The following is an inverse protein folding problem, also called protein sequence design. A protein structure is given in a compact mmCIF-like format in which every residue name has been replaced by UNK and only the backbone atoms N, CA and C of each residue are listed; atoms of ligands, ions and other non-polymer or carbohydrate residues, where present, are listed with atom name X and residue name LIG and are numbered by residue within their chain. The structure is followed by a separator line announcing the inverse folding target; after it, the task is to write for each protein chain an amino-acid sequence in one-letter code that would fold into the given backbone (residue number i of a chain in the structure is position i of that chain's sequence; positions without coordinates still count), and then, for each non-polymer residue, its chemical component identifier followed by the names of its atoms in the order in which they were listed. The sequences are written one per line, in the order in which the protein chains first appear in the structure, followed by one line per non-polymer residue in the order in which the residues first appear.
data_IF_227862491383
#
_entry.id   IF_227862491383
#
_cell.length_a   1.000
_cell.length_b   1.000
_cell.length_c   1.000
_cell.angle_alpha   90.00
_cell.angle_beta   90.00
_cell.angle_gamma   90.00
#
_symmetry.space_group_name_H-M   'P 1'
#
loop_
_entity.id
_entity.type
_entity.pdbx_description
1 polymer ?
#
# COMPACT_ATOMS: atom_id res chain seq x y z
N UNK A 1 -52.20 1.28 39.37
CA UNK A 1 -51.43 1.73 38.20
C UNK A 1 -50.36 0.96 38.15
N UNK A 2 -50.06 0.04 37.71
CA UNK A 2 -48.87 -0.44 36.54
C UNK A 2 -48.90 0.36 35.20
N UNK A 3 -47.87 1.17 35.02
CA UNK A 3 -47.84 1.13 33.32
C UNK A 3 -46.25 0.71 33.27
N UNK A 4 -46.39 -0.03 32.27
CA UNK A 4 -45.65 -1.31 32.09
C UNK A 4 -43.96 -0.88 31.41
N UNK A 5 -43.01 -1.00 32.45
CA UNK A 5 -41.39 -1.29 32.42
C UNK A 5 -41.23 -1.90 30.74
N UNK A 6 -42.26 -2.93 30.20
CA UNK A 6 -41.54 -3.85 29.46
C UNK A 6 -41.93 -3.57 28.23
N UNK A 7 -42.14 -2.09 27.55
CA UNK A 7 -41.96 -2.13 26.16
C UNK A 7 -41.00 -0.90 26.23
N UNK A 8 -40.22 -0.47 26.79
CA UNK A 8 -38.87 0.16 26.38
C UNK A 8 -37.83 -0.99 26.24
N UNK A 9 -37.92 -1.80 26.71
CA UNK A 9 -36.83 -3.41 26.41
C UNK A 9 -36.64 -4.28 25.13
N UNK A 10 -37.57 -3.53 24.46
CA UNK A 10 -37.93 -4.60 23.15
C UNK A 10 -37.34 -3.58 21.89
N UNK A 11 -36.79 -2.47 21.89
CA UNK A 11 -35.69 -2.01 20.61
C UNK A 11 -34.38 -2.43 20.73
N UNK A 12 -34.30 -2.80 21.61
CA UNK A 12 -32.36 -2.77 21.60
C UNK A 12 -31.88 -4.19 21.07
N UNK A 13 -32.63 -4.78 20.38
CA UNK A 13 -32.14 -6.20 19.63
C UNK A 13 -31.88 -5.62 18.32
N UNK A 14 -31.31 -6.03 17.38
CA UNK A 14 -30.90 -5.68 16.07
C UNK A 14 -30.12 -4.18 15.76
N UNK A 15 -28.77 -3.85 16.37
CA UNK A 15 -27.84 -3.59 15.87
C UNK A 15 -26.54 -3.46 15.92
N UNK A 16 -25.87 -4.23 15.23
CA UNK A 16 -24.72 -4.68 14.99
C UNK A 16 -23.80 -3.88 16.34
N UNK A 17 -22.55 -4.53 16.96
CA UNK A 17 -22.07 -3.95 18.19
C UNK A 17 -20.92 -3.23 17.48
N UNK A 18 -20.69 -2.22 16.06
CA UNK A 18 -20.14 -1.32 15.83
C UNK A 18 -19.43 -0.45 17.13
N UNK A 19 -18.36 -0.66 17.89
CA UNK A 19 -17.46 0.13 18.43
C UNK A 19 -16.93 0.91 17.67
N UNK A 20 -17.77 2.12 16.95
CA UNK A 20 -17.41 3.18 16.79
C UNK A 20 -15.70 3.41 17.13
N UNK A 21 -14.31 3.48 16.27
CA UNK A 21 -13.30 4.01 16.93
C UNK A 21 -13.27 5.04 17.47
N UNK A 22 -12.24 5.47 18.32
CA UNK A 22 -12.53 6.86 18.88
C UNK A 22 -11.10 7.52 18.41
N UNK A 23 -10.64 7.22 17.12
CA UNK A 23 -10.00 8.40 16.48
C UNK A 23 -10.34 7.54 14.93
N UNK A 24 -10.68 8.59 14.16
CA UNK A 24 -10.63 8.81 12.17
C UNK A 24 -9.53 8.11 11.77
N UNK A 25 -8.40 9.16 12.39
CA UNK A 25 -6.90 9.73 11.77
C UNK A 25 -5.56 9.75 12.32
N UNK A 26 -5.08 8.69 11.34
CA UNK A 26 -3.65 8.56 12.28
C UNK A 26 -2.29 9.72 11.09
N UNK A 27 -1.87 10.64 11.85
CA UNK A 27 -0.65 11.03 11.02
C UNK A 27 0.68 10.43 11.66
N UNK A 28 1.22 9.83 10.19
CA UNK A 28 2.50 8.84 9.88
C UNK A 28 3.35 9.90 9.74
N UNK A 29 4.47 9.90 10.72
CA UNK A 29 5.44 10.89 10.30
C UNK A 29 6.64 10.32 10.55
N UNK A 30 7.63 10.95 9.75
CA UNK A 30 9.22 10.52 10.56
C UNK A 30 10.03 11.25 11.38
N UNK A 31 10.53 10.80 12.56
CA UNK A 31 10.92 11.26 13.91
C UNK A 31 12.01 12.07 13.55
N UNK A 32 12.07 13.28 13.21
CA UNK A 32 13.24 14.24 12.47
C UNK A 32 13.79 15.30 13.59
N UNK A 33 13.90 16.65 12.90
CA UNK A 33 14.54 17.91 14.01
C UNK A 33 13.12 18.12 15.12
N UNK A 34 13.59 18.84 15.61
CA UNK A 34 12.14 19.69 16.85
C UNK A 34 11.61 20.51 16.20
N UNK A 35 11.57 20.70 14.71
CA UNK A 35 10.58 22.16 14.31
C UNK A 35 9.58 21.14 13.69
N UNK A 36 10.19 20.14 13.17
CA UNK A 36 9.12 19.29 11.65
C UNK A 36 8.68 18.50 13.40
N UNK A 37 8.69 18.05 14.05
CA UNK A 37 8.07 17.93 15.80
C UNK A 37 6.82 19.11 15.93
N UNK A 38 7.00 19.86 16.14
CA UNK A 38 6.55 20.76 16.61
C UNK A 38 5.32 21.50 14.89
N UNK A 39 5.93 21.48 14.34
CA UNK A 39 5.03 21.56 12.63
C UNK A 39 3.75 20.42 12.66
N UNK A 40 4.12 19.19 12.90
CA UNK A 40 3.47 18.25 13.14
C UNK A 40 2.57 18.57 14.28
N UNK A 41 2.63 18.56 15.38
CA UNK A 41 1.80 18.75 16.72
C UNK A 41 1.07 20.01 15.94
N UNK A 42 1.46 21.25 15.77
CA UNK A 42 0.70 22.31 15.11
C UNK A 42 -0.54 22.15 13.97
N UNK A 43 -0.02 20.76 13.38
CA UNK A 43 -1.15 20.30 11.84
C UNK A 43 -2.54 19.74 12.51
N UNK A 44 -2.11 18.74 13.99
CA UNK A 44 -2.72 18.00 14.67
C UNK A 44 -4.00 18.09 15.26
N UNK A 45 -3.23 19.47 16.10
CA UNK A 45 -3.89 20.48 16.97
C UNK A 45 -4.62 20.86 16.09
N UNK A 46 -4.35 21.57 15.31
CA UNK A 46 -5.83 22.19 14.06
C UNK A 46 -6.84 21.11 13.30
N UNK A 47 -6.05 20.89 13.13
CA UNK A 47 -7.40 19.13 12.40
C UNK A 47 -8.21 19.11 14.01
N UNK A 48 -8.05 18.75 14.97
CA UNK A 48 -8.50 18.50 16.12
C UNK A 48 -9.34 19.67 16.27
N UNK A 49 -8.84 20.77 16.41
CA UNK A 49 -9.64 22.26 16.67
C UNK A 49 -10.93 21.84 15.53
N UNK A 50 -10.64 21.70 14.09
CA UNK A 50 -11.81 21.53 13.17
C UNK A 50 -12.63 19.78 13.12
N UNK A 51 -12.37 19.15 14.46
CA UNK A 51 -13.71 18.73 14.31
C UNK A 51 -12.87 17.47 13.85
N UNK A 52 -11.65 16.80 13.63
CA UNK A 52 -10.81 15.68 13.02
C UNK A 52 -10.18 15.04 14.59
N UNK A 53 -10.95 13.58 14.61
CA UNK A 53 -10.28 12.47 15.44
C UNK A 53 -9.21 12.36 15.38
N UNK A 54 -8.09 13.11 15.72
CA UNK A 54 -6.44 12.18 15.38
C UNK A 54 -6.38 11.73 16.24
N UNK A 55 -5.80 10.80 16.07
CA UNK A 55 -4.51 9.90 16.66
C UNK A 55 -3.22 10.67 16.36
N UNK A 56 -2.30 10.31 17.35
CA UNK A 56 -0.58 11.17 17.11
C UNK A 56 0.04 10.87 18.21
N UNK A 57 1.14 9.98 17.86
CA UNK A 57 2.54 9.31 18.72
C UNK A 57 2.72 10.20 20.01
N UNK A 58 3.01 11.58 19.89
CA UNK A 58 3.65 12.55 20.57
C UNK A 58 2.25 12.77 21.76
N UNK A 59 1.18 12.52 21.59
CA UNK A 59 0.19 12.35 22.52
C UNK A 59 -0.10 11.07 23.61
N UNK A 60 -0.08 10.07 22.58
CA UNK A 60 -0.73 8.89 22.89
C UNK A 60 0.57 7.59 23.61
N UNK A 61 2.15 8.26 23.32
CA UNK A 61 3.32 7.13 23.84
C UNK A 61 3.99 7.71 24.66
N UNK A 62 4.67 6.60 25.98
CA UNK A 62 5.10 7.09 26.99
C UNK A 62 6.34 6.10 26.89
N UNK A 63 7.76 6.63 27.36
CA UNK A 63 8.61 5.90 27.54
C UNK A 63 8.85 4.03 28.25
N UNK A 64 8.77 3.77 27.43
CA UNK A 64 8.31 2.15 27.37
C UNK A 64 7.97 1.26 26.73
N UNK A 65 6.87 2.34 25.89
CA UNK A 65 5.95 1.57 24.88
C UNK A 65 7.01 0.90 23.11
N UNK A 66 6.16 -0.12 22.95
CA UNK A 66 6.48 0.11 21.60
C UNK A 66 5.92 0.11 20.49
N UNK A 67 6.94 1.42 19.87
CA UNK A 67 6.41 2.47 18.98
C UNK A 67 5.58 1.02 17.59
N UNK A 68 6.54 0.49 17.16
CA UNK A 68 6.16 -0.58 16.06
C UNK A 68 4.57 -1.12 16.28
N UNK A 69 4.18 -1.31 17.81
CA UNK A 69 2.96 -1.89 17.72
C UNK A 69 2.24 -0.48 18.08
N UNK A 70 2.38 0.29 18.37
CA UNK A 70 1.33 1.00 18.27
C UNK A 70 1.31 1.65 16.97
N UNK A 71 2.01 1.72 16.12
CA UNK A 71 2.02 2.41 14.55
C UNK A 71 1.15 1.21 13.92
N UNK A 72 1.33 -0.20 13.82
CA UNK A 72 0.82 -1.05 13.43
C UNK A 72 -0.72 -0.96 13.75
N UNK A 73 -1.07 -0.82 15.12
CA UNK A 73 -2.88 -0.27 15.47
C UNK A 73 -3.18 0.58 15.36
N UNK A 74 -2.35 1.80 15.04
CA UNK A 74 -2.95 3.02 14.36
C UNK A 74 -3.22 3.10 12.93
N UNK A 75 -2.68 2.61 11.96
CA UNK A 75 -2.53 2.27 10.86
C UNK A 75 -3.79 1.38 10.82
N UNK A 76 -3.98 -0.21 11.03
CA UNK A 76 -4.77 -1.05 10.72
C UNK A 76 -6.41 0.19 11.62
N UNK A 77 -6.84 0.47 12.80
CA UNK A 77 -7.47 0.94 13.21
C UNK A 77 -8.20 2.36 12.78
N UNK A 78 -7.05 3.32 12.06
CA UNK A 78 -7.70 4.25 11.80
C UNK A 78 -8.53 4.66 10.20
N UNK A 79 -9.65 5.37 9.85
CA UNK A 79 -9.90 5.57 8.93
C UNK A 79 -9.25 6.02 7.75
N UNK A 80 -8.24 7.50 7.89
CA UNK A 80 -7.49 7.86 7.34
C UNK A 80 -6.19 7.99 7.66
N UNK A 81 -4.99 7.43 6.95
CA UNK A 81 -3.71 7.56 7.57
C UNK A 81 -2.87 8.78 6.81
N UNK A 82 -3.07 9.74 7.18
CA UNK A 82 -2.03 11.04 7.10
C UNK A 82 -0.64 10.73 6.76
N UNK A 83 -0.26 10.56 5.42
CA UNK A 83 1.52 10.54 5.18
C UNK A 83 2.25 11.28 5.23
N UNK A 84 2.92 12.04 5.97
CA UNK A 84 3.66 13.25 6.00
C UNK A 84 4.85 13.02 5.02
N UNK A 85 5.34 13.20 4.11
CA UNK A 85 6.26 13.39 3.21
C UNK A 85 6.99 14.00 3.27
N UNK A 86 8.26 13.64 3.65
CA UNK A 86 9.79 14.47 3.68
C UNK A 86 10.98 13.67 2.93
N UNK A 87 12.05 14.23 2.63
CA UNK A 87 13.11 13.48 1.72
C UNK A 87 14.00 12.38 2.92
N UNK A 88 13.26 12.48 4.46
CA UNK A 88 13.99 12.01 5.31
C UNK A 88 13.27 10.42 5.59
N UNK A 89 11.48 11.20 5.81
CA UNK A 89 10.39 9.96 5.78
C UNK A 89 10.12 8.94 4.54
N UNK A 90 10.89 9.55 2.92
CA UNK A 90 11.47 8.77 1.71
C UNK A 90 12.37 7.83 1.97
N UNK A 91 13.56 7.85 2.60
CA UNK A 91 14.55 7.61 3.01
C UNK A 91 14.55 6.29 3.94
N UNK A 92 13.62 6.63 5.38
CA UNK A 92 13.33 5.81 6.07
C UNK A 92 12.66 4.63 5.58
N UNK A 93 11.12 4.89 4.90
CA UNK A 93 10.38 3.96 4.65
C UNK A 93 10.93 3.32 2.98
N UNK A 94 12.16 3.56 2.05
CA UNK A 94 12.43 2.90 1.43
C UNK A 94 13.64 2.17 2.13
N UNK A 95 14.59 2.73 3.18
CA UNK A 95 15.36 1.73 3.74
C UNK A 95 15.24 0.56 4.24
N UNK A 96 13.68 0.17 4.25
CA UNK A 96 12.85 -0.69 4.99
C UNK A 96 13.21 -2.27 4.40
N UNK A 97 13.42 -1.88 2.67
CA UNK A 97 13.46 -2.83 1.91
C UNK A 97 14.77 -3.65 1.97
N UNK A 98 15.97 -3.00 2.54
CA UNK A 98 16.66 -3.45 2.59
C UNK A 98 17.24 -3.99 4.00
N UNK A 99 16.14 -4.37 4.62
CA UNK A 99 16.12 -5.71 5.80
C UNK A 99 17.39 -4.46 7.45
N UNK A 100 16.93 -3.39 7.43
CA UNK A 100 17.43 -2.64 8.85
C UNK A 100 16.48 -1.69 9.44
N UNK A 101 15.46 -1.13 8.80
CA UNK A 101 14.11 -0.36 8.80
C UNK A 101 13.20 -1.35 9.07
N UNK A 102 12.54 -1.15 10.81
CA UNK A 102 11.33 -1.60 10.49
C UNK A 102 9.68 -0.88 10.48
N UNK A 103 10.05 0.25 10.34
CA UNK A 103 8.93 1.46 10.27
C UNK A 103 8.22 1.26 8.67
N UNK A 104 9.18 1.21 7.78
CA UNK A 104 8.90 1.32 6.24
C UNK A 104 8.34 -0.12 6.26
N UNK A 105 8.42 -1.13 7.13
CA UNK A 105 8.01 -2.54 6.04
C UNK A 105 6.46 -2.77 6.93
N UNK A 106 6.00 -1.73 8.06
CA UNK A 106 4.71 -2.10 8.15
C UNK A 106 3.84 -1.22 7.67
N UNK A 107 4.19 0.04 7.22
CA UNK A 107 3.30 1.11 6.44
C UNK A 107 3.51 0.42 5.21
N UNK A 108 4.78 0.17 4.25
CA UNK A 108 4.50 -0.79 3.25
C UNK A 108 3.85 -2.14 2.63
N UNK A 109 4.03 -3.07 3.88
CA UNK A 109 2.83 -3.71 4.23
C UNK A 109 1.62 -3.64 4.41
N UNK A 110 1.38 -2.51 5.00
CA UNK A 110 -0.24 -2.17 5.10
C UNK A 110 -0.59 -2.00 3.61
N UNK A 111 -0.07 -0.84 3.22
CA UNK A 111 -0.52 -0.06 1.55
C UNK A 111 -0.58 -0.93 0.62
N UNK A 112 0.66 -2.14 0.78
CA UNK A 112 0.22 -2.93 -0.51
C UNK A 112 -0.64 -4.39 -0.26
N UNK A 113 -0.94 -4.45 0.91
CA UNK A 113 -2.19 -5.56 1.62
C UNK A 113 -3.34 -4.66 1.61
N UNK A 114 -3.19 -3.55 1.52
CA UNK A 114 -4.70 -2.85 1.91
C UNK A 114 -5.32 -2.17 0.78
N UNK A 115 -6.55 -2.86 0.11
CA UNK A 115 -6.87 -2.17 -0.74
C UNK A 115 -7.87 -0.99 -0.50
N UNK A 116 -7.79 -0.52 0.46
CA UNK A 116 -8.44 0.72 0.46
C UNK A 116 -7.67 1.48 -0.01
N UNK A 117 -7.16 1.91 -0.80
CA UNK A 117 -5.72 2.94 -0.94
C UNK A 117 -6.38 4.32 -0.78
N UNK A 118 -7.45 5.04 -0.56
CA UNK A 118 -7.87 6.27 -0.23
C UNK A 118 -7.39 6.32 1.27
N UNK A 119 -7.35 5.44 1.96
CA UNK A 119 -7.12 5.32 3.39
C UNK A 119 -5.99 6.10 3.38
N UNK A 120 -4.86 6.34 2.45
CA UNK A 120 -3.57 6.75 2.78
C UNK A 120 -3.70 7.83 2.20
N UNK A 121 -3.77 8.83 2.86
CA UNK A 121 -3.72 10.50 2.16
C UNK A 121 -1.96 11.04 2.09
N UNK A 122 -1.53 11.35 1.39
CA UNK A 122 -0.26 11.43 1.52
C UNK A 122 -0.33 12.98 1.36
N UNK A 123 0.59 14.02 2.21
CA UNK A 123 0.99 14.90 2.00
C UNK A 123 2.27 15.70 1.96
N UNK A 124 2.61 16.38 1.41
CA UNK A 124 4.05 17.40 1.03
C UNK A 124 4.51 17.87 2.58
N UNK A 125 5.66 18.10 2.93
CA UNK A 125 5.94 18.82 3.64
C UNK A 125 6.92 19.62 3.65
N UNK A 126 8.24 18.77 3.01
CA UNK A 126 9.54 19.36 2.48
C UNK A 126 9.95 18.71 1.79
N UNK A 127 10.89 19.49 0.66
CA UNK A 127 11.51 19.33 -0.81
C UNK A 127 10.59 19.15 -1.85
N UNK A 128 10.57 18.34 -2.94
CA UNK A 128 9.96 18.05 -3.99
C UNK A 128 8.89 16.49 -3.99
N UNK A 129 7.95 17.01 -4.53
CA UNK A 129 7.33 15.37 -4.49
C UNK A 129 8.32 14.16 -5.06
N UNK A 130 8.89 13.97 -5.96
CA UNK A 130 10.13 12.84 -6.28
C UNK A 130 11.17 13.09 -5.66
N UNK A 131 11.65 13.60 -4.61
CA UNK A 131 12.45 13.26 -3.30
C UNK A 131 11.91 12.92 -2.22
N UNK A 132 10.71 13.43 -1.79
CA UNK A 132 9.66 12.91 -0.42
C UNK A 132 9.04 11.91 -0.89
N UNK A 133 8.63 11.46 -1.76
CA UNK A 133 7.59 10.61 -1.53
C UNK A 133 7.93 9.06 -1.85
N UNK A 134 7.85 8.06 -1.31
CA UNK A 134 8.50 6.97 -1.13
C UNK A 134 7.44 6.49 -2.48
N UNK A 135 8.43 5.24 -3.04
CA UNK A 135 8.47 4.88 -4.12
C UNK A 135 6.61 4.02 -4.50
N UNK A 136 6.49 3.65 -3.36
CA UNK A 136 4.83 3.09 -3.79
C UNK A 136 3.77 4.39 -3.19
N UNK A 137 3.97 5.38 -3.16
CA UNK A 137 3.03 6.67 -2.89
C UNK A 137 3.23 7.43 -3.92
N UNK A 138 4.13 7.51 -5.37
CA UNK A 138 4.68 8.17 -6.46
C UNK A 138 3.30 8.49 -7.34
N UNK A 139 2.46 7.60 -7.53
CA UNK A 139 1.17 7.48 -8.40
C UNK A 139 0.04 8.06 -7.58
N UNK A 140 0.06 8.27 -6.46
CA UNK A 140 -1.24 8.82 -5.75
C UNK A 140 -0.92 10.45 -5.56
N UNK A 141 -2.19 10.90 -5.72
CA UNK A 141 -2.73 12.09 -5.48
C UNK A 141 -1.96 12.75 -4.08
N UNK A 142 -1.83 13.89 -3.81
CA UNK A 142 -1.65 14.34 -2.40
C UNK A 142 -1.91 15.95 -2.42
N UNK A 143 -1.54 16.33 -1.36
CA UNK A 143 -1.92 17.60 -0.51
C UNK A 143 -0.52 18.38 -0.35
N UNK A 144 -0.17 19.48 -0.98
CA UNK A 144 1.21 20.41 -0.76
C UNK A 144 0.63 21.17 0.51
N UNK A 145 1.18 20.78 1.64
CA UNK A 145 1.59 21.79 2.84
C UNK A 145 2.94 22.68 3.09
N UNK A 146 4.11 22.18 2.18
CA UNK A 146 5.40 22.70 1.67
C UNK A 146 5.66 23.65 2.44
N UNK A 147 4.81 25.01 2.07
CA UNK A 147 4.81 26.33 2.11
C UNK A 147 5.17 26.48 3.72
N UNK A 148 5.16 27.77 4.21
CA UNK A 148 5.59 28.52 5.14
C UNK A 148 4.92 29.92 5.46
N UNK A 149 3.90 29.99 6.15
CA UNK A 149 2.67 29.44 5.92
C UNK A 149 1.66 28.75 4.94
N UNK A 150 1.53 27.32 5.04
CA UNK A 150 1.12 26.85 3.72
C UNK A 150 -0.20 26.91 3.28
N UNK A 151 -0.71 26.98 2.04
CA UNK A 151 -1.99 27.56 1.29
C UNK A 151 -3.39 27.33 2.28
N UNK A 152 -3.82 27.93 2.60
CA UNK A 152 -5.20 27.71 3.29
C UNK A 152 -5.89 26.60 2.26
N UNK A 153 -6.32 26.90 1.12
CA UNK A 153 -6.88 25.82 -0.20
C UNK A 153 -6.03 24.42 -0.13
N UNK A 154 -5.46 24.01 0.05
CA UNK A 154 -4.44 23.17 0.03
C UNK A 154 -4.93 22.50 1.76
N UNK A 155 -5.04 23.07 2.66
CA UNK A 155 -5.45 22.68 4.14
C UNK A 155 -6.83 22.24 4.33
N UNK A 156 -7.42 23.29 3.56
CA UNK A 156 -9.32 22.60 3.78
C UNK A 156 -9.23 21.76 2.11
N UNK A 157 -8.43 21.27 1.73
CA UNK A 157 -8.81 20.00 0.98
C UNK A 157 -8.25 18.48 1.68
N UNK A 158 -7.19 18.86 2.87
CA UNK A 158 -7.39 17.79 3.69
C UNK A 158 -8.15 17.58 4.45
N UNK A 159 -8.52 18.81 5.54
CA UNK A 159 -9.90 18.45 6.21
C UNK A 159 -11.03 18.29 5.27
N UNK A 160 -11.70 18.36 4.21
CA UNK A 160 -12.60 18.24 3.55
C UNK A 160 -12.74 16.72 3.29
N UNK A 161 -11.28 15.89 3.02
CA UNK A 161 -11.18 14.64 2.79
C UNK A 161 -11.42 13.72 4.02
N UNK A 162 -10.59 14.52 5.10
CA UNK A 162 -10.72 13.89 6.39
C UNK A 162 -12.15 13.87 7.11
N UNK A 163 -13.02 14.58 6.58
CA UNK A 163 -14.47 14.35 7.21
C UNK A 163 -15.17 13.94 5.97
N UNK A 164 -15.27 13.50 4.78
CA UNK A 164 -15.71 13.06 3.72
C UNK A 164 -16.86 14.24 3.05
N UNK A 165 -16.29 15.69 3.30
CA UNK A 165 -17.12 16.27 2.94
C UNK A 165 -16.65 17.25 1.54
N UNK A 166 -15.82 16.31 0.54
CA UNK A 166 -15.51 16.55 -0.75
C UNK A 166 -16.83 16.93 -1.51
N UNK A 167 -16.54 17.77 -2.33
CA UNK A 167 -17.63 18.10 -3.35
C UNK A 167 -18.07 17.21 -4.15
N UNK A 168 -19.68 16.59 -4.22
CA UNK A 168 -19.88 15.08 -5.24
C UNK A 168 -19.75 15.81 -6.46
N UNK A 169 -19.67 14.88 -7.51
CA UNK A 169 -20.05 14.97 -8.83
C UNK A 169 -21.65 15.55 -8.49
N UNK A 170 -22.13 16.59 -9.90
CA UNK A 170 -23.29 17.08 -10.23
C UNK A 170 -24.20 15.76 -10.73
N UNK A 171 -25.36 15.25 -10.17
CA UNK A 171 -26.12 14.65 -11.09
C UNK A 171 -25.88 14.65 -12.60
N UNK A 172 -25.69 13.49 -13.19
CA UNK A 172 -25.97 13.10 -14.50
C UNK A 172 -27.32 13.22 -15.26
N UNK A 173 -27.40 14.39 -15.89
CA UNK A 173 -29.09 14.27 -16.94
C UNK A 173 -29.27 13.08 -17.41
N UNK A 174 -30.65 12.48 -17.33
CA UNK A 174 -31.21 11.74 -18.06
C UNK A 174 -30.51 11.38 -19.39
N UNK A 175 -30.29 10.39 -19.96
CA UNK A 175 -29.74 9.99 -20.88
C UNK A 175 -30.98 9.68 -22.33
N UNK A 176 -31.70 10.31 -22.88
CA UNK A 176 -32.85 9.37 -23.88
C UNK A 176 -32.53 8.69 -24.48
N UNK A 177 -33.93 7.92 -23.87
CA UNK A 177 -33.47 6.19 -23.82
C UNK A 177 -33.69 5.72 -25.28
N UNK A 178 -32.56 4.78 -25.49
CA UNK A 178 -32.63 3.94 -26.19
C UNK A 178 -32.78 2.86 -25.06
N UNK A 179 -33.87 1.57 -25.12
CA UNK A 179 -34.41 0.77 -25.39
C UNK A 179 -33.47 -0.48 -24.61
N UNK A 180 -33.57 -0.69 -23.06
CA UNK A 180 -33.73 -2.12 -22.54
C UNK A 180 -32.37 -3.03 -22.98
N UNK A 181 -31.85 -2.99 -21.97
CA UNK A 181 -30.74 -4.09 -21.46
C UNK A 181 -30.75 -4.09 -20.03
N UNK A 182 -31.42 -5.16 -19.86
CA UNK A 182 -31.59 -6.59 -18.42
C UNK A 182 -30.68 -5.53 -17.46
N UNK A 183 -31.17 -5.62 -16.06
CA UNK A 183 -30.79 -5.61 -15.34
C UNK A 183 -29.86 -6.76 -14.90
N UNK A 184 -28.76 -6.45 -14.63
CA UNK A 184 -28.06 -7.20 -13.26
C UNK A 184 -28.40 -7.11 -11.94
N UNK A 185 -28.44 -8.14 -11.31
CA UNK A 185 -28.70 -8.52 -9.31
C UNK A 185 -27.90 -7.71 -9.04
N UNK A 186 -28.58 -7.31 -8.00
CA UNK A 186 -27.82 -6.25 -6.14
C UNK A 186 -26.29 -7.25 -6.46
N UNK A 187 -25.46 -6.61 -6.89
CA UNK A 187 -24.00 -7.04 -6.47
C UNK A 187 -23.73 -7.00 -4.87
N UNK A 188 -23.55 -8.56 -4.37
CA UNK A 188 -23.02 -8.32 -3.18
C UNK A 188 -21.62 -7.91 -3.59
N UNK A 189 -21.37 -7.03 -2.41
CA UNK A 189 -19.94 -6.54 -1.94
C UNK A 189 -18.95 -7.95 -3.02
N UNK A 190 -18.34 -7.48 -3.50
CA UNK A 190 -17.08 -8.47 -4.06
C UNK A 190 -16.51 -8.53 -3.01
N UNK A 191 -16.00 -9.77 -2.42
CA UNK A 191 -15.81 -10.52 -1.01
C UNK A 191 -14.22 -9.95 -1.59
N UNK A 192 -13.72 -9.67 -0.70
CA UNK A 192 -11.88 -9.23 -0.56
C UNK A 192 -11.44 -10.72 -1.33
N UNK A 193 -10.50 -10.73 -1.91
CA UNK A 193 -9.53 -11.50 -2.60
C UNK A 193 -8.48 -12.14 -1.31
N UNK A 194 -8.62 -12.94 -0.55
CA UNK A 194 -8.01 -13.52 0.27
C UNK A 194 -6.53 -13.38 -0.04
N UNK A 195 -5.55 -13.84 1.26
CA UNK A 195 -4.39 -14.48 0.25
C UNK A 195 -4.36 -15.53 -0.17
N UNK A 196 -5.29 -16.32 -1.21
CA UNK A 196 -5.89 -16.96 -1.98
C UNK A 196 -5.45 -16.46 -3.61
N UNK A 197 -5.38 -14.88 -3.36
CA UNK A 197 -5.66 -13.83 -4.86
C UNK A 197 -4.03 -13.92 -5.48
N UNK A 198 -3.55 -14.03 -4.99
CA UNK A 198 -1.68 -13.67 -5.51
C UNK A 198 -2.26 -15.17 -6.52
N UNK A 199 -2.49 -15.29 -7.84
CA UNK A 199 -1.61 -16.73 -8.78
C UNK A 199 -0.47 -16.07 -9.47
N UNK A 200 0.18 -17.45 -9.73
CA UNK A 200 1.36 -17.13 -10.31
C UNK A 200 1.34 -16.36 -11.08
N UNK A 201 2.56 -15.74 -11.53
CA UNK A 201 2.46 -14.74 -12.74
C UNK A 201 3.64 -15.78 -13.86
N UNK A 202 2.99 -16.20 -15.38
CA UNK A 202 3.91 -17.08 -16.44
C UNK A 202 3.86 -16.11 -17.39
N UNK A 203 4.90 -17.06 -17.94
CA UNK A 203 5.16 -15.85 -19.39
C UNK A 203 4.55 -16.66 -20.31
N UNK A 204 3.01 -16.19 -20.75
CA UNK A 204 2.21 -16.52 -22.08
C UNK A 204 2.80 -16.47 -23.05
N UNK A 205 3.87 -15.96 -23.85
CA UNK A 205 4.27 -15.74 -25.28
C UNK A 205 5.23 -14.91 -25.78
N UNK A 206 6.15 -15.44 -26.39
CA UNK A 206 7.01 -14.43 -26.80
C UNK A 206 6.78 -13.55 -28.11
N UNK A 207 6.74 -12.54 -27.69
CA UNK A 207 6.22 -11.31 -28.47
C UNK A 207 6.98 -10.69 -29.96
N UNK A 208 7.08 -11.99 -31.07
CA UNK A 208 8.15 -12.02 -32.19
C UNK A 208 7.91 -10.83 -32.94
N UNK A 209 6.74 -9.93 -32.90
CA UNK A 209 6.04 -8.93 -33.48
C UNK A 209 7.04 -7.54 -32.97
N UNK A 210 7.12 -7.65 -32.10
CA UNK A 210 7.95 -6.46 -31.19
C UNK A 210 9.18 -6.41 -30.82
N UNK A 211 10.07 -7.37 -31.15
CA UNK A 211 11.57 -7.32 -31.61
C UNK A 211 12.15 -6.37 -32.31
N UNK A 212 12.80 -5.79 -31.21
CA UNK A 212 13.63 -4.74 -32.14
C UNK A 212 15.16 -4.98 -32.92
N UNK A 213 14.88 -4.22 -34.42
CA UNK A 213 15.45 -4.68 -35.37
C UNK A 213 17.00 -4.30 -35.01
N UNK A 214 18.66 -5.00 -34.77
CA UNK A 214 19.32 -5.10 -34.74
C UNK A 214 20.33 -3.69 -35.59
N UNK A 215 21.22 -3.04 -34.85
CA UNK A 215 21.79 -2.04 -35.17
C UNK A 215 22.77 -2.58 -35.92
N UNK A 216 22.92 -2.43 -37.38
CA UNK A 216 23.85 -2.93 -38.33
C UNK A 216 25.31 -2.22 -38.87
N UNK A 217 25.70 -1.22 -37.46
CA UNK A 217 26.72 -0.41 -37.46
C UNK A 217 27.92 -0.62 -36.95
N UNK A 218 28.18 -2.20 -36.56
CA UNK A 218 29.19 -2.81 -36.82
C UNK A 218 30.42 -2.42 -35.38
N UNK A 219 29.47 -1.86 -34.18
CA UNK A 219 29.84 -1.74 -33.03
C UNK A 219 29.88 -3.02 -32.40
N UNK A 220 30.32 -3.51 -31.34
CA UNK A 220 30.42 -4.33 -30.30
C UNK A 220 29.43 -4.47 -29.61
N UNK A 221 28.19 -5.44 -30.29
CA UNK A 221 27.02 -5.44 -29.77
C UNK A 221 26.03 -5.24 -30.77
N UNK A 222 25.88 -4.68 -31.76
CA UNK A 222 25.36 -4.03 -32.52
C UNK A 222 24.04 -5.34 -32.98
N UNK A 223 24.52 -6.87 -33.06
CA UNK A 223 23.57 -7.41 -33.55
C UNK A 223 22.39 -8.12 -32.22
N UNK A 224 22.71 -7.14 -30.59
CA UNK A 224 21.87 -7.67 -29.56
C UNK A 224 20.85 -6.67 -29.89
N UNK A 225 19.37 -7.43 -29.94
CA UNK A 225 18.10 -6.85 -29.33
C UNK A 225 17.85 -6.89 -28.36
N UNK A 226 16.46 -6.51 -28.12
CA UNK A 226 15.38 -6.67 -26.88
C UNK A 226 14.34 -7.35 -26.92
N UNK A 227 14.13 -8.21 -26.02
CA UNK A 227 13.14 -9.72 -26.64
C UNK A 227 12.20 -9.31 -25.12
N UNK A 228 10.93 -9.01 -25.87
CA UNK A 228 9.57 -8.69 -25.16
C UNK A 228 9.05 -10.45 -24.85
N UNK A 229 8.75 -10.46 -23.27
CA UNK A 229 7.41 -11.44 -23.25
C UNK A 229 6.25 -10.80 -22.39
N UNK A 230 4.84 -11.26 -23.01
CA UNK A 230 4.02 -11.10 -22.60
C UNK A 230 3.98 -12.03 -20.92
N UNK A 231 3.94 -11.44 -20.21
CA UNK A 231 3.26 -12.13 -18.72
C UNK A 231 1.78 -12.39 -18.50
N UNK A 232 1.46 -13.15 -18.07
CA UNK A 232 -0.15 -13.57 -17.76
C UNK A 232 -0.61 -12.34 -16.96
N UNK A 233 -0.29 -11.49 -16.40
CA UNK A 233 -0.95 -10.14 -15.94
C UNK A 233 -0.07 -9.43 -15.46
N UNK A 234 0.02 -8.32 -15.26
CA UNK A 234 0.78 -7.16 -14.25
C UNK A 234 1.14 -7.62 -13.22
N UNK A 235 2.81 -7.63 -12.70
CA UNK A 235 3.14 -7.93 -11.48
C UNK A 235 3.37 -7.03 -10.66
N UNK A 236 3.00 -7.44 -9.60
CA UNK A 236 3.02 -6.48 -8.39
C UNK A 236 4.43 -5.86 -8.45
N UNK A 237 4.94 -4.16 -8.03
CA UNK A 237 5.82 -4.11 -8.39
C UNK A 237 7.27 -4.90 -7.58
N UNK A 238 6.77 -4.96 -5.90
CA UNK A 238 7.98 -5.32 -5.45
C UNK A 238 8.25 -7.19 -5.98
N UNK A 239 7.14 -7.72 -6.64
CA UNK A 239 7.32 -8.95 -7.58
C UNK A 239 8.35 -9.07 -8.43
N UNK A 240 8.34 -7.84 -9.54
CA UNK A 240 9.09 -7.39 -10.44
C UNK A 240 10.31 -7.19 -10.05
N UNK A 241 10.69 -6.05 -8.86
CA UNK A 241 12.26 -5.94 -8.40
C UNK A 241 12.68 -7.37 -7.66
N UNK A 242 11.71 -8.12 -7.12
CA UNK A 242 12.34 -9.22 -6.90
C UNK A 242 13.10 -10.38 -8.49
N UNK A 243 11.71 -10.29 -8.94
CA UNK A 243 12.08 -11.02 -10.39
C UNK A 243 13.45 -10.64 -11.16
N UNK A 244 13.72 -9.31 -11.19
CA UNK A 244 15.26 -8.54 -11.69
C UNK A 244 16.48 -9.00 -10.83
N UNK A 245 16.29 -9.02 -9.41
CA UNK A 245 17.55 -10.01 -8.41
C UNK A 245 17.06 -11.48 -8.96
N UNK A 246 16.53 -11.77 -8.79
CA UNK A 246 16.26 -13.60 -8.78
C UNK A 246 17.42 -13.58 -10.61
N UNK A 247 16.81 -13.31 -11.20
CA UNK A 247 17.26 -13.02 -12.84
C UNK A 247 19.29 -12.39 -12.57
N UNK A 248 19.51 -11.72 -12.10
CA UNK A 248 20.87 -11.09 -11.95
C UNK A 248 21.80 -12.39 -11.34
N UNK A 249 20.78 -12.89 -10.44
CA UNK A 249 21.30 -13.96 -9.15
C UNK A 249 20.69 -15.31 -8.89
N UNK A 250 20.60 -15.98 -10.50
CA UNK A 250 19.68 -17.21 -11.00
C UNK A 250 20.20 -18.55 -9.94
N UNK A 251 19.29 -19.00 -9.81
CA UNK A 251 19.26 -20.63 -8.84
C UNK A 251 20.24 -21.53 -10.34
N UNK A 252 20.53 -21.45 -10.90
CA UNK A 252 21.66 -22.17 -11.70
C UNK A 252 22.13 -20.73 -12.78
N UNK A 253 22.83 -20.53 -12.74
CA UNK A 253 23.56 -19.64 -14.15
C UNK A 253 23.98 -20.41 -15.77
N UNK A 254 23.22 -20.09 -16.55
CA UNK A 254 23.47 -20.55 -17.56
C UNK A 254 24.69 -19.84 -18.58
N UNK A 255 25.47 -20.83 -19.19
CA UNK A 255 26.83 -20.57 -19.69
C UNK A 255 27.06 -19.44 -20.35
N UNK A 256 26.06 -18.78 -20.64
CA UNK A 256 26.15 -16.73 -21.14
C UNK A 256 25.22 -16.39 -20.66
N UNK A 257 24.74 -16.34 -18.85
CA UNK A 257 24.21 -15.58 -18.32
C UNK A 257 25.30 -14.33 -18.33
N UNK A 258 24.08 -13.08 -18.68
CA UNK A 258 24.12 -11.62 -17.98
C UNK A 258 23.37 -11.03 -16.95
N UNK A 259 24.02 -10.81 -16.18
CA UNK A 259 22.92 -9.69 -15.19
C UNK A 259 22.95 -8.81 -16.01
N UNK A 260 21.84 -7.20 -15.25
CA UNK A 260 21.25 -6.08 -15.63
C UNK A 260 21.35 -6.33 -17.40
N UNK A 261 20.33 -7.42 -17.78
CA UNK A 261 19.60 -7.35 -18.58
C UNK A 261 18.24 -7.65 -18.81
N UNK A 262 17.84 -7.96 -17.39
CA UNK A 262 16.23 -8.03 -17.38
C UNK A 262 15.70 -6.53 -17.05
N UNK A 263 14.58 -6.25 -17.60
CA UNK A 263 12.96 -5.31 -16.96
C UNK A 263 12.03 -5.25 -17.28
N UNK A 264 11.13 -4.94 -16.48
CA UNK A 264 9.36 -5.58 -16.16
C UNK A 264 8.84 -3.98 -16.73
N UNK A 265 8.08 -3.68 -17.12
CA UNK A 265 7.32 -2.74 -17.21
C UNK A 265 5.71 -3.17 -17.55
N UNK A 266 4.57 -3.02 -16.70
CA UNK A 266 3.37 -3.03 -16.85
C UNK A 266 3.23 -4.98 -17.21
N UNK A 267 2.06 -5.75 -17.53
CA UNK A 267 2.50 -6.83 -17.97
C UNK A 267 3.74 -7.59 -18.91
N UNK A 268 4.59 -6.54 -19.49
CA UNK A 268 5.89 -7.23 -20.37
C UNK A 268 6.92 -7.81 -19.43
N UNK A 269 7.55 -8.10 -19.85
CA UNK A 269 9.25 -8.64 -19.04
C UNK A 269 10.17 -8.34 -20.22
N UNK A 270 11.30 -7.78 -20.67
CA UNK A 270 12.09 -7.53 -21.75
C UNK A 270 13.46 -8.32 -20.78
N UNK A 271 13.85 -9.07 -22.00
CA UNK A 271 15.42 -9.05 -21.81
C UNK A 271 16.29 -8.23 -23.02
N UNK A 272 17.21 -7.42 -22.28
CA UNK A 272 17.57 -6.39 -22.99
C UNK A 272 19.05 -6.95 -23.53
N UNK A 273 19.50 -6.76 -24.58
CA UNK A 273 20.90 -7.37 -25.24
C UNK A 273 21.23 -9.31 -25.43
N UNK A 274 20.08 -9.15 -25.93
CA UNK A 274 20.22 -11.10 -26.27
C UNK A 274 19.33 -11.39 -27.56
N UNK A 275 19.56 -12.94 -28.22
CA UNK A 275 18.80 -12.88 -29.20
C UNK A 275 18.05 -13.74 -28.89
N UNK A 276 17.12 -14.29 -29.85
CA UNK A 276 16.01 -15.12 -29.71
C UNK A 276 16.63 -16.54 -29.91
N UNK A 277 17.43 -16.87 -30.50
CA UNK A 277 18.81 -18.39 -30.63
C UNK A 277 18.74 -18.44 -29.10
N UNK A 278 19.69 -17.19 -28.45
CA UNK A 278 19.50 -17.24 -27.34
C UNK A 278 18.84 -17.48 -25.91
N UNK A 279 18.13 -16.90 -26.41
CA UNK A 279 16.17 -17.46 -25.80
C UNK A 279 16.25 -18.65 -25.61
N UNK A 280 15.92 -19.14 -27.00
CA UNK A 280 16.01 -20.47 -26.83
C UNK A 280 16.55 -21.59 -26.10
N UNK A 281 17.99 -21.31 -26.88
CA UNK A 281 19.09 -22.16 -26.71
C UNK A 281 19.87 -22.25 -24.98
N UNK A 282 19.48 -21.35 -24.80
CA UNK A 282 20.19 -20.95 -23.16
C UNK A 282 19.25 -20.07 -22.11
N UNK A 283 18.28 -19.43 -22.33
CA UNK A 283 17.88 -18.74 -21.38
C UNK A 283 16.48 -19.15 -20.99
N UNK A 284 15.64 -19.41 -21.96
CA UNK A 284 14.31 -20.33 -21.52
C UNK A 284 14.29 -20.62 -20.37
N UNK A 285 14.90 -22.04 -19.85
CA UNK A 285 14.87 -22.84 -18.61
C UNK A 285 15.56 -22.11 -17.61
N UNK A 286 16.46 -20.83 -17.68
CA UNK A 286 16.65 -20.07 -16.47
C UNK A 286 15.80 -18.77 -16.43
N UNK A 287 14.67 -18.44 -17.29
CA UNK A 287 13.95 -17.66 -17.39
C UNK A 287 12.67 -17.85 -16.57
N UNK A 288 11.76 -19.33 -16.80
CA UNK A 288 11.43 -20.07 -16.20
C UNK A 288 11.59 -20.50 -14.80
N UNK A 289 12.95 -20.72 -14.20
CA UNK A 289 13.21 -21.22 -13.21
C UNK A 289 13.37 -19.72 -12.28
N UNK A 290 13.81 -18.50 -13.02
CA UNK A 290 13.21 -17.13 -12.12
C UNK A 290 12.03 -16.82 -11.62
N UNK A 291 11.30 -16.90 -12.67
CA UNK A 291 9.94 -16.54 -12.64
C UNK A 291 9.24 -17.78 -11.14
N UNK A 292 9.65 -18.82 -11.58
CA UNK A 292 9.21 -19.56 -10.50
C UNK A 292 9.46 -19.62 -9.28
N UNK A 293 10.77 -19.45 -8.82
CA UNK A 293 11.42 -18.99 -7.62
C UNK A 293 10.86 -17.49 -7.15
N UNK A 294 10.72 -16.73 -7.98
CA UNK A 294 10.05 -15.45 -8.09
C UNK A 294 8.40 -15.64 -7.29
N UNK A 295 8.09 -16.61 -7.72
CA UNK A 295 6.76 -16.50 -7.66
C UNK A 295 6.47 -17.37 -5.86
N UNK A 296 7.46 -18.27 -5.96
CA UNK A 296 7.91 -19.09 -4.65
C UNK A 296 7.82 -18.77 -3.37
N UNK A 297 9.02 -17.32 -3.63
CA UNK A 297 9.63 -16.74 -2.52
C UNK A 297 8.46 -15.44 -2.42
N UNK A 298 7.60 -14.75 -3.17
CA UNK A 298 6.52 -14.03 -2.90
C UNK A 298 5.42 -14.26 -2.57
N UNK A 299 5.08 -15.37 -2.83
CA UNK A 299 3.63 -16.27 -1.70
C UNK A 299 4.29 -16.65 0.01
N UNK A 300 5.67 -16.94 0.03
CA UNK A 300 6.13 -16.96 1.45
C UNK A 300 6.45 -16.04 1.81
N UNK A 301 6.74 -14.79 0.99
CA UNK A 301 6.63 -13.41 1.97
C UNK A 301 5.50 -12.87 2.19
N UNK A 302 4.11 -13.35 1.77
CA UNK A 302 2.73 -13.20 1.79
C UNK A 302 2.86 -13.81 2.91
N UNK A 303 3.15 -14.75 2.82
CA UNK A 303 2.21 -15.64 4.31
C UNK A 303 2.53 -15.38 5.75
N UNK A 304 4.25 -14.92 5.38
CA UNK A 304 5.07 -14.56 6.84
C UNK A 304 4.21 -12.98 7.59
N UNK A 305 4.07 -12.39 6.29
CA UNK A 305 3.14 -10.93 6.62
C UNK A 305 1.65 -11.10 7.33
N UNK A 306 0.75 -12.10 6.40
CA UNK A 306 -0.15 -12.84 7.11
C UNK A 306 -0.21 -13.20 8.23
N UNK A 307 0.61 -13.98 8.88
CA UNK A 307 0.99 -14.95 9.92
C UNK A 307 1.11 -14.08 10.65
N UNK A 308 1.80 -12.44 10.59
CA UNK A 308 2.42 -11.55 11.87
C UNK A 308 1.61 -11.02 12.05
N UNK A 309 0.31 -10.23 10.89
CA UNK A 309 -0.56 -9.61 11.22
C UNK A 309 -1.73 -10.29 11.88
N UNK A 310 -1.96 -11.83 11.75
CA UNK A 310 -3.12 -12.04 12.80
C UNK A 310 -2.04 -12.41 14.14
N UNK A 311 -1.01 -12.88 14.43
CA UNK A 311 -0.35 -12.63 15.59
C UNK A 311 -0.44 -11.05 16.58
N UNK A 312 -0.40 -10.09 15.84
CA UNK A 312 -0.33 -8.65 16.58
C UNK A 312 -2.00 -8.53 16.89
N UNK A 313 -2.83 -8.70 16.04
CA UNK A 313 -4.32 -8.47 15.73
C UNK A 313 -4.85 -9.63 17.15
N UNK A 314 -4.19 -10.80 17.45
CA UNK A 314 -4.57 -11.81 18.22
C UNK A 314 -4.15 -11.13 19.94
N UNK A 315 -2.55 -10.67 19.76
CA UNK A 315 -1.85 -10.02 21.18
C UNK A 315 -2.66 -8.93 21.44
N UNK A 316 -3.25 -8.02 20.41
CA UNK A 316 -4.32 -6.89 20.76
C UNK A 316 -5.26 -7.23 21.44
N UNK A 317 -6.13 -8.66 20.85
CA UNK A 317 -7.63 -8.53 21.65
C UNK A 317 -7.31 -9.21 23.19
N UNK A 318 -6.39 -9.98 23.13
CA UNK A 318 -5.97 -10.54 24.47
C UNK A 318 -5.75 -9.27 25.25
N UNK A 319 -4.72 -8.71 25.25
CA UNK A 319 -4.61 -7.46 25.45
C UNK A 319 -5.85 -6.57 26.11
N UNK A 320 -6.65 -6.06 24.92
CA UNK A 320 -8.20 -5.60 25.35
C UNK A 320 -8.83 -6.25 26.38
N UNK A 321 -8.97 -7.58 25.81
CA UNK A 321 -9.87 -8.16 27.23
C UNK A 321 -9.17 -7.99 28.19
N UNK A 322 -8.07 -8.19 28.38
CA UNK A 322 -7.54 -7.80 29.96
C UNK A 322 -8.18 -6.45 30.61
N UNK A 323 -7.44 -5.21 29.30
CA UNK A 323 -7.62 -3.86 30.04
C UNK A 323 -9.29 -3.79 30.09
N UNK A 324 -10.39 -4.40 29.64
CA UNK A 324 -11.55 -4.58 30.12
C UNK A 324 -11.72 -4.78 30.76
N UNK A 325 -11.42 -6.26 31.18
CA UNK A 325 -11.32 -7.25 32.71
C UNK A 325 -11.25 -6.16 34.07
N UNK A 326 -10.36 -5.63 34.02
CA UNK A 326 -9.25 -4.85 34.68
C UNK A 326 -10.05 -3.42 35.31
N UNK A 327 -10.60 -2.83 33.68
CA UNK A 327 -11.17 -1.55 33.89
C UNK A 327 -13.03 -1.58 34.98
N UNK A 328 -13.27 -2.84 34.30
CA UNK A 328 -14.61 -3.38 35.50
C UNK A 328 -14.33 -3.58 36.61
N UNK A 329 -13.45 -3.63 37.75
CA UNK A 329 -13.33 -3.42 38.78
C UNK A 329 -12.66 -2.96 39.32
N UNK A 330 -12.80 -1.49 38.75
CA UNK A 330 -12.49 -0.55 39.82
C UNK A 330 -13.88 0.36 39.95
N UNK A 331 -14.87 0.81 41.43
CA UNK A 331 -15.69 1.41 41.64
C UNK A 331 -14.98 2.89 41.80
N UNK A 332 -15.98 3.69 41.61
CA UNK A 332 -15.55 5.01 41.81
C UNK A 332 -16.83 5.78 42.87
#
# INVERSE_FOLDING_TARGET
MLFDLREMATRRTILGNDRESDHDVFISYAWEDDEHREWIRGLATQLRHDGVRVLLDQWETVPGDQLPEFMAQAISQSKYVVIICTPRYKQRSEAGLGGVAYEGDIMTAEVLLNRDHRKFIPVLRRGSWEEAAPTWLKGKLYIDLSGNPYSADSYSDLLNTLLDAREQAPDVAPRASSEARMSPSIREHPMLPSFDSFRDIEIRRLMVDEVTEPSLDGTAGSALYRVPFELSRTPPRNWADLCIRNWDHPPTFATRHRPGTMSIDGARLWLNRTTIEEVRDVHRETLVAVIDVTNAMFKQHLEELSDRLREVAETSRVHRANVRDVAGDIEF
#
